data_IF_249701237204
#
_entry.id   IF_249701237204
#
_cell.length_a   1.000
_cell.length_b   1.000
_cell.length_c   1.000
_cell.angle_alpha   90.00
_cell.angle_beta   90.00
_cell.angle_gamma   90.00
#
_symmetry.space_group_name_H-M   'P 1'
#
loop_
_entity.id
_entity.type
_entity.pdbx_description
1 polymer ?
#
# COMPACT_ATOMS: atom_id res chain seq x y z
N UNK A 1 0.05 -7.19 9.18
CA UNK A 1 0.12 -6.18 9.99
C UNK A 1 0.39 -6.86 11.95
N UNK A 2 -0.02 -7.76 12.16
CA UNK A 2 0.50 -8.31 13.79
C UNK A 2 1.82 -7.86 13.69
N UNK A 3 2.81 -8.22 13.35
CA UNK A 3 4.12 -8.07 13.59
C UNK A 3 4.86 -6.65 13.48
N UNK A 4 4.14 -5.77 13.11
CA UNK A 4 4.44 -4.23 12.69
C UNK A 4 4.73 -3.29 14.29
N UNK A 5 4.02 -3.61 15.07
CA UNK A 5 3.90 -2.75 16.52
C UNK A 5 5.87 -3.54 17.04
N UNK A 6 5.89 -4.49 16.99
CA UNK A 6 7.32 -5.31 17.43
C UNK A 6 8.67 -4.92 17.08
N UNK A 7 8.58 -4.74 15.48
CA UNK A 7 9.24 -4.47 14.66
C UNK A 7 9.53 -2.98 14.94
N UNK A 8 8.38 -1.93 15.26
CA UNK A 8 8.38 -0.97 15.15
C UNK A 8 9.29 -0.68 16.36
N UNK A 9 8.90 -1.10 17.88
CA UNK A 9 9.53 -0.69 19.27
C UNK A 9 11.07 -0.89 19.01
N UNK A 10 11.76 -2.19 18.23
CA UNK A 10 13.35 -2.33 18.17
C UNK A 10 13.93 -1.27 16.76
N UNK A 11 13.08 -0.59 16.51
CA UNK A 11 13.70 0.15 15.20
C UNK A 11 13.58 1.47 15.18
N UNK A 12 14.87 2.75 14.75
CA UNK A 12 14.19 3.93 14.85
C UNK A 12 13.53 4.03 13.79
N UNK A 13 14.49 3.93 12.74
CA UNK A 13 13.99 4.81 11.04
C UNK A 13 13.93 3.75 10.20
N UNK A 14 13.16 2.65 10.59
CA UNK A 14 13.30 1.50 9.26
C UNK A 14 11.60 1.40 9.06
N UNK A 15 11.79 2.05 7.63
CA UNK A 15 10.03 2.03 7.41
C UNK A 15 9.74 0.42 6.84
N UNK A 16 8.08 0.65 7.44
CA UNK A 16 7.72 -0.67 7.77
C UNK A 16 6.38 -1.18 6.45
N UNK A 17 6.81 -1.60 5.40
CA UNK A 17 5.56 -1.82 4.36
C UNK A 17 4.97 -3.09 4.77
N UNK A 18 3.59 -2.65 4.39
CA UNK A 18 2.20 -3.82 4.69
C UNK A 18 1.50 -4.15 3.40
N UNK A 19 1.61 -5.58 2.59
CA UNK A 19 0.48 -5.63 2.23
C UNK A 19 -0.60 -5.78 2.54
N UNK A 20 -1.40 -5.18 1.85
CA UNK A 20 -3.04 -5.43 2.04
C UNK A 20 -4.25 -5.17 0.72
N UNK A 21 -4.83 -6.40 0.67
CA UNK A 21 -5.55 -6.01 -0.30
C UNK A 21 -6.94 -5.02 -0.59
N UNK A 22 -7.50 -3.80 -1.03
CA UNK A 22 -8.41 -3.46 -1.01
C UNK A 22 -10.19 -4.12 -1.19
N UNK A 23 -9.52 -5.67 -1.73
CA UNK A 23 -11.00 -6.46 -2.19
C UNK A 23 -11.32 -7.69 -0.70
N UNK A 24 -11.06 -7.19 0.16
CA UNK A 24 -11.28 -8.31 0.98
C UNK A 24 -11.98 -7.73 2.44
N UNK A 25 -12.22 -6.47 2.52
CA UNK A 25 -12.25 -5.87 4.03
C UNK A 25 -12.91 -4.59 3.19
N UNK A 26 -13.63 -3.90 4.51
CA UNK A 26 -14.26 -2.95 4.49
C UNK A 26 -13.19 -1.55 4.32
N UNK A 27 -13.13 -0.60 3.87
CA UNK A 27 -12.62 0.61 3.82
C UNK A 27 -12.06 1.45 5.56
N UNK A 28 -13.35 1.40 6.22
CA UNK A 28 -13.21 1.70 7.32
C UNK A 28 -12.60 1.27 8.36
N UNK A 29 -12.52 0.15 8.18
CA UNK A 29 -11.66 -1.17 9.05
C UNK A 29 -10.32 -0.89 8.83
N UNK A 30 -9.53 -0.78 7.75
CA UNK A 30 -8.44 -1.03 7.39
C UNK A 30 -7.71 0.65 7.88
N UNK A 31 -8.62 1.46 7.39
CA UNK A 31 -8.32 2.75 7.75
C UNK A 31 -7.84 3.39 8.81
N UNK A 32 -8.66 2.90 9.97
CA UNK A 32 -8.31 2.57 11.41
C UNK A 32 -6.84 1.95 11.58
N UNK A 33 -6.63 0.31 11.00
CA UNK A 33 -5.33 0.06 11.15
C UNK A 33 -4.53 0.66 10.65
N UNK A 34 -4.29 1.18 9.69
CA UNK A 34 -3.45 1.96 9.07
C UNK A 34 -2.74 3.32 10.53
N UNK A 35 -3.99 3.80 10.40
CA UNK A 35 -3.60 4.87 11.65
C UNK A 35 -2.96 4.81 12.51
N UNK A 36 -3.55 3.46 13.46
CA UNK A 36 -3.05 2.57 14.21
C UNK A 36 -1.64 2.84 14.46
N UNK A 37 -1.24 1.51 13.20
CA UNK A 37 0.13 1.59 12.81
C UNK A 37 0.48 2.84 12.96
N UNK A 38 0.51 3.90 12.05
CA UNK A 38 1.23 5.51 11.55
C UNK A 38 1.36 5.97 12.75
N UNK A 39 0.68 5.95 14.38
CA UNK A 39 0.85 6.40 15.41
C UNK A 39 1.96 5.27 16.29
N UNK A 40 1.64 4.11 16.30
CA UNK A 40 2.29 3.29 16.98
C UNK A 40 4.29 3.38 16.31
N UNK A 41 4.20 3.53 15.11
CA UNK A 41 5.43 3.57 14.37
C UNK A 41 6.10 5.12 13.89
N UNK A 42 5.75 5.95 14.88
CA UNK A 42 6.15 7.00 14.27
C UNK A 42 5.69 7.73 13.31
N UNK A 43 5.09 7.43 12.70
CA UNK A 43 5.27 7.61 10.84
C UNK A 43 5.96 6.94 9.94
N UNK A 44 6.18 5.52 10.32
CA UNK A 44 7.02 4.74 9.66
C UNK A 44 6.52 3.39 8.87
N UNK A 45 5.19 3.35 8.67
CA UNK A 45 4.17 2.30 7.91
C UNK A 45 3.89 3.08 6.48
N UNK A 46 4.04 2.10 5.87
CA UNK A 46 3.86 2.44 4.38
C UNK A 46 2.62 0.41 4.09
N UNK A 47 1.60 1.44 2.69
CA UNK A 47 0.49 0.14 1.91
C UNK A 47 0.94 0.10 0.79
N UNK A 48 1.56 -1.51 0.56
CA UNK A 48 1.22 -1.85 -0.99
C UNK A 48 0.04 -2.46 -0.92
N UNK A 49 -0.63 -1.38 -1.53
CA UNK A 49 -1.70 -1.62 -2.42
C UNK A 49 -2.06 -3.00 -3.37
N UNK A 50 -2.48 -3.53 -2.98
CA UNK A 50 -2.92 -5.02 -4.17
C UNK A 50 -4.72 -5.48 -4.38
N UNK A 51 -4.96 -5.44 -5.26
CA UNK A 51 -6.18 -6.03 -5.80
C UNK A 51 -6.37 -7.53 -5.73
N UNK A 52 -5.80 -8.30 -5.12
CA UNK A 52 -5.44 -9.67 -5.22
C UNK A 52 -5.90 -10.80 -6.43
N UNK A 53 -5.35 -11.72 -6.74
CA UNK A 53 -5.42 -12.60 -7.77
C UNK A 53 -5.59 -13.86 -7.96
N UNK A 54 -6.24 -14.29 -6.32
CA UNK A 54 -6.58 -15.74 -6.11
C UNK A 54 -8.25 -16.08 -6.33
N UNK A 55 -8.78 -16.79 -7.11
CA UNK A 55 -9.93 -17.30 -6.95
C UNK A 55 -10.17 -17.94 -5.57
N UNK A 56 -8.83 -19.15 -5.07
CA UNK A 56 -9.09 -19.71 -3.82
C UNK A 56 -9.29 -18.33 -2.76
N UNK A 57 -8.36 -17.41 -2.59
CA UNK A 57 -8.52 -16.05 -1.59
C UNK A 57 -10.26 -16.16 -1.88
N UNK A 58 -10.49 -15.88 -2.96
CA UNK A 58 -11.88 -14.93 -3.52
C UNK A 58 -13.05 -15.68 -2.56
N UNK A 59 -13.07 -17.19 -2.81
CA UNK A 59 -13.80 -18.22 -2.01
C UNK A 59 -13.51 -18.46 -0.68
N UNK A 60 -12.56 -18.16 -0.39
CA UNK A 60 -12.15 -18.35 1.33
C UNK A 60 -13.07 -17.09 2.38
N UNK A 61 -13.14 -16.05 1.44
CA UNK A 61 -14.30 -14.57 1.76
C UNK A 61 -15.41 -14.77 1.87
N UNK A 62 -15.82 -15.98 0.99
CA UNK A 62 -17.13 -15.94 0.97
C UNK A 62 -17.62 -15.33 -0.67
N UNK A 63 -16.85 -15.22 -1.60
CA UNK A 63 -16.87 -15.06 -3.01
C UNK A 63 -17.32 -16.05 -3.67
N UNK A 64 -18.13 -16.20 -4.93
CA UNK A 64 -17.27 -17.27 -5.83
C UNK A 64 -16.59 -17.41 -6.67
N UNK A 65 -16.14 -16.04 -6.90
CA UNK A 65 -14.90 -16.12 -8.10
C UNK A 65 -14.32 -14.88 -8.12
N UNK A 66 -13.11 -14.91 -8.36
CA UNK A 66 -12.38 -13.10 -8.25
C UNK A 66 -13.38 -12.17 -9.20
N UNK A 67 -13.73 -10.60 -8.99
CA UNK A 67 -13.78 -9.82 -9.76
C UNK A 67 -12.67 -9.60 -10.86
N UNK A 68 -13.90 -9.53 -12.05
CA UNK A 68 -12.82 -9.13 -13.87
C UNK A 68 -11.23 -7.92 -13.25
N UNK A 69 -10.52 -8.52 -14.27
CA UNK A 69 -9.36 -7.96 -14.07
C UNK A 69 -9.26 -6.19 -13.65
N UNK A 70 -9.94 -5.43 -14.45
CA UNK A 70 -9.79 -4.48 -14.74
C UNK A 70 -11.19 -3.16 -13.95
N UNK A 71 -12.27 -4.18 -13.44
CA UNK A 71 -13.20 -3.69 -12.34
C UNK A 71 -12.70 -3.42 -10.90
N UNK A 72 -11.74 -5.04 -10.46
CA UNK A 72 -10.87 -4.76 -9.73
C UNK A 72 -10.17 -3.09 -8.86
N UNK A 73 -9.82 -2.68 -10.22
CA UNK A 73 -8.63 -1.32 -10.24
C UNK A 73 -10.14 -0.38 -9.96
N UNK A 74 -11.21 0.05 -10.55
CA UNK A 74 -12.35 0.61 -10.43
C UNK A 74 -12.14 0.58 -8.81
N UNK A 75 -12.93 -0.78 -8.28
CA UNK A 75 -13.07 -0.67 -6.73
C UNK A 75 -12.18 -0.57 -6.08
N UNK A 76 -11.04 -0.46 -6.52
CA UNK A 76 -9.31 -0.06 -5.75
C UNK A 76 -9.86 1.31 -5.69
N UNK A 77 -9.90 2.48 -6.74
CA UNK A 77 -9.56 3.21 -6.78
C UNK A 77 -11.27 4.20 -5.48
N UNK A 78 -12.34 3.65 -5.77
CA UNK A 78 -13.03 3.91 -5.22
C UNK A 78 -12.92 3.92 -3.68
N UNK A 79 -12.33 2.77 -3.34
CA UNK A 79 -11.38 2.30 -1.80
C UNK A 79 -10.60 3.44 -1.26
N UNK A 80 -9.55 3.93 -2.27
CA UNK A 80 -9.15 4.97 -1.99
C UNK A 80 -9.42 6.36 -1.32
N UNK A 81 -10.68 6.72 -2.66
CA UNK A 81 -11.32 7.99 -2.13
C UNK A 81 -12.01 7.95 -0.83
N UNK A 82 -12.67 6.64 -0.54
CA UNK A 82 -13.09 6.07 0.91
C UNK A 82 -12.19 6.72 2.32
N UNK A 83 -10.86 5.94 1.87
CA UNK A 83 -9.79 6.13 2.72
C UNK A 83 -9.32 7.47 3.25
N UNK A 84 -8.76 7.72 1.75
CA UNK A 84 -8.60 9.50 1.95
C UNK A 84 -9.39 9.95 2.48
N UNK A 85 -10.64 10.34 2.20
CA UNK A 85 -11.84 10.62 3.12
C UNK A 85 -11.74 10.83 4.53
N UNK A 86 -11.33 9.58 4.97
CA UNK A 86 -11.36 9.13 6.36
C UNK A 86 -9.94 9.91 6.64
N UNK A 87 -8.87 9.72 6.46
CA UNK A 87 -7.58 10.02 6.85
C UNK A 87 -7.52 11.07 6.86
N UNK A 88 -7.89 12.31 5.63
CA UNK A 88 -7.46 13.65 5.38
C UNK A 88 -8.82 14.27 5.69
N UNK A 89 -9.50 14.12 5.70
CA UNK A 89 -11.28 14.92 5.30
C UNK A 89 -11.96 14.68 7.00
N UNK A 90 -11.88 13.70 7.53
CA UNK A 90 -12.51 13.82 8.76
C UNK A 90 -11.98 14.69 10.23
N UNK A 91 -11.19 14.74 9.93
CA UNK A 91 -10.12 15.67 11.65
C UNK A 91 -9.27 16.68 10.59
N UNK A 92 -9.66 17.87 11.40
CA UNK A 92 -8.66 18.60 11.10
C UNK A 92 -7.30 18.70 11.74
N UNK A 93 -6.52 19.80 11.37
CA UNK A 93 -4.91 19.69 11.64
C UNK A 93 -4.99 20.10 12.92
N UNK A 94 -6.19 20.97 13.39
CA UNK A 94 -6.09 21.67 14.66
C UNK A 94 -7.04 21.21 15.96
N UNK A 95 -7.79 20.22 15.08
CA UNK A 95 -8.74 19.03 16.25
C UNK A 95 -8.69 18.95 17.34
N UNK A 96 -7.23 18.18 17.58
CA UNK A 96 -6.51 17.70 19.14
C UNK A 96 -5.78 19.49 19.53
N UNK A 97 -6.26 19.67 21.02
CA UNK A 97 -6.53 21.22 21.54
C UNK A 97 -6.05 20.26 22.86
N UNK A 98 -6.00 19.47 23.90
CA UNK A 98 -5.34 18.68 25.04
C UNK A 98 -5.46 20.17 26.26
N UNK A 99 -6.97 20.46 26.32
CA UNK A 99 -7.11 21.49 27.19
C UNK A 99 -7.57 20.78 28.86
N UNK A 100 -6.15 20.38 29.60
CA UNK A 100 -6.89 19.93 31.39
C UNK A 100 -7.79 20.44 31.78
N UNK A 101 -8.07 22.34 32.08
CA UNK A 101 -8.29 23.47 32.80
C UNK A 101 -10.06 22.87 32.22
N UNK A 102 -10.18 22.67 31.14
CA UNK A 102 -11.45 22.65 30.13
C UNK A 102 -11.97 21.54 29.69
N UNK A 103 -11.28 20.55 30.14
CA UNK A 103 -11.09 19.46 30.07
C UNK A 103 -11.82 18.94 28.69
N UNK A 104 -10.97 19.11 27.71
CA UNK A 104 -11.58 19.16 26.24
C UNK A 104 -10.41 18.44 25.59
N UNK A 105 -10.59 17.55 25.12
CA UNK A 105 -9.16 16.83 24.08
C UNK A 105 -9.06 17.24 22.94
N UNK A 106 -10.57 17.19 22.47
CA UNK A 106 -10.80 17.85 21.01
C UNK A 106 -11.88 18.74 20.88
N UNK A 107 -11.55 19.34 19.78
CA UNK A 107 -12.67 20.18 19.17
C UNK A 107 -13.74 19.63 17.95
N UNK A 108 -14.91 19.82 18.57
CA UNK A 108 -15.81 19.07 17.78
C UNK A 108 -15.67 19.75 16.23
N UNK A 109 -16.35 20.85 15.94
CA UNK A 109 -15.82 21.94 15.03
C UNK A 109 -15.09 21.38 14.26
N UNK A 110 -13.96 20.60 14.43
CA UNK A 110 -12.14 20.48 13.95
C UNK A 110 -13.01 19.01 13.34
N UNK A 111 -14.03 18.40 13.69
CA UNK A 111 -14.35 17.32 13.34
C UNK A 111 -15.33 16.84 12.56
N UNK A 112 -15.52 16.14 11.54
CA UNK A 112 -16.84 15.94 10.50
C UNK A 112 -16.82 14.48 10.26
N UNK A 113 -18.11 14.19 10.03
CA UNK A 113 -18.14 13.35 9.41
C UNK A 113 -18.11 13.44 7.55
N UNK A 114 -17.61 11.35 7.61
CA UNK A 114 -17.44 11.48 6.00
C UNK A 114 -18.59 10.52 5.03
N UNK A 115 -19.37 11.38 4.55
CA UNK A 115 -20.70 10.93 3.70
C UNK A 115 -19.92 10.39 1.96
N UNK A 116 -19.36 9.30 2.10
CA UNK A 116 -18.44 8.50 0.61
C UNK A 116 -19.84 7.47 0.54
N UNK A 117 -20.49 7.73 -0.52
CA UNK A 117 -21.48 6.72 -1.19
C UNK A 117 -21.12 6.68 -2.94
N UNK A 118 -20.19 5.32 -2.96
CA UNK A 118 -20.03 5.26 -4.13
C UNK A 118 -21.01 3.86 -4.94
N UNK A 119 -20.08 3.27 -5.97
CA UNK A 119 -20.96 2.17 -6.49
C UNK A 119 -20.56 0.88 -5.74
N UNK A 120 -19.30 1.15 -4.92
CA UNK A 120 -18.98 -0.59 -4.28
C UNK A 120 -18.81 0.09 -2.70
N UNK A 121 -19.01 1.09 -1.88
CA UNK A 121 -18.77 1.69 -0.48
C UNK A 121 -20.09 2.29 -0.38
N UNK A 122 -20.25 2.30 0.97
CA UNK A 122 -21.08 3.45 1.79
C UNK A 122 -20.50 3.57 3.03
N UNK A 123 -19.50 4.75 2.94
CA UNK A 123 -19.07 4.86 4.67
C UNK A 123 -19.62 6.25 5.19
N UNK A 124 -20.19 6.08 5.74
CA UNK A 124 -21.12 7.40 7.07
C UNK A 124 -20.72 7.26 8.08
N UNK A 125 -19.27 7.62 8.25
CA UNK A 125 -18.58 7.52 9.55
C UNK A 125 -17.70 8.89 9.76
N UNK A 126 -17.53 9.39 11.02
CA UNK A 126 -15.97 9.94 11.66
C UNK A 126 -14.94 9.20 11.88
N UNK A 127 -13.86 9.60 11.40
CA UNK A 127 -12.76 8.63 11.35
C UNK A 127 -12.32 8.43 12.73
N UNK A 128 -11.94 7.05 13.07
CA UNK A 128 -12.04 6.65 14.84
C UNK A 128 -10.57 7.19 15.54
N UNK A 129 -9.35 7.61 14.94
CA UNK A 129 -8.48 7.95 15.34
C UNK A 129 -8.09 9.16 15.00
N UNK A 130 -7.41 10.12 15.45
CA UNK A 130 -6.88 11.59 15.14
C UNK A 130 -6.03 11.63 14.72
N UNK A 131 -5.58 12.79 13.59
CA UNK A 131 -4.68 12.83 12.64
C UNK A 131 -3.14 12.24 13.19
N UNK A 132 -2.93 11.29 12.52
CA UNK A 132 -1.26 10.66 12.99
C UNK A 132 -0.75 11.22 11.99
N UNK A 133 0.79 10.73 12.64
CA UNK A 133 2.15 11.53 11.84
C UNK A 133 2.08 11.62 10.26
N UNK A 134 1.89 10.88 9.92
CA UNK A 134 1.58 10.85 7.97
C UNK A 134 0.21 10.86 7.56
N UNK A 135 -0.97 11.23 8.47
CA UNK A 135 -1.94 10.93 8.15
C UNK A 135 -2.45 9.63 7.25
N UNK A 136 -1.85 9.90 5.74
CA UNK A 136 -1.95 8.37 4.99
C UNK A 136 -0.80 8.22 4.74
N UNK A 137 -0.75 6.34 4.92
CA UNK A 137 0.53 6.01 5.26
C UNK A 137 1.51 6.15 3.62
N UNK A 138 2.58 6.15 3.84
CA UNK A 138 3.40 5.58 2.17
C UNK A 138 2.59 4.56 1.00
N UNK A 139 2.17 5.13 0.16
CA UNK A 139 1.76 4.14 -0.50
C UNK A 139 2.62 3.57 -1.70
N UNK A 140 3.23 2.02 -1.51
CA UNK A 140 3.36 1.18 -2.47
C UNK A 140 2.29 0.77 -3.68
N UNK A 141 2.68 0.68 -4.87
CA UNK A 141 1.63 -0.39 -5.80
C UNK A 141 2.62 -1.24 -6.46
N UNK A 142 2.47 -2.39 -6.89
CA UNK A 142 2.97 -3.56 -7.91
C UNK A 142 2.44 -3.56 -9.24
N UNK A 143 1.47 -3.27 -9.88
CA UNK A 143 1.13 -3.44 -11.11
C UNK A 143 1.26 -3.13 -12.38
N UNK A 144 1.82 -4.34 -13.11
CA UNK A 144 2.32 -3.62 -14.44
C UNK A 144 1.18 -3.73 -15.67
N UNK A 145 0.16 -4.33 -15.44
CA UNK A 145 -0.67 -4.15 -16.28
C UNK A 145 -1.31 -2.65 -17.28
N UNK A 146 -1.65 -2.15 -17.86
CA UNK A 146 -2.09 -0.65 -18.45
C UNK A 146 -3.01 -0.30 -17.14
N UNK A 147 -4.10 -0.78 -16.98
CA UNK A 147 -5.15 -0.49 -15.90
C UNK A 147 -4.39 -0.32 -14.57
N UNK A 148 -3.14 -1.45 -13.93
CA UNK A 148 -2.29 -1.33 -13.20
C UNK A 148 -1.35 0.05 -12.88
N UNK A 149 -0.91 0.65 -14.22
CA UNK A 149 0.14 1.64 -14.79
C UNK A 149 -0.91 2.64 -14.21
N UNK A 150 -2.16 3.09 -14.43
CA UNK A 150 -3.03 4.43 -14.45
C UNK A 150 -3.47 4.12 -12.84
N UNK A 151 -3.56 3.37 -11.95
CA UNK A 151 -4.02 2.99 -10.96
C UNK A 151 -2.63 3.75 -10.27
N UNK A 152 -1.29 3.15 -10.30
CA UNK A 152 -0.21 3.96 -9.96
C UNK A 152 0.33 4.99 -10.23
N UNK A 153 -0.29 5.36 -11.20
CA UNK A 153 0.03 6.88 -11.56
C UNK A 153 -0.67 7.50 -11.17
N UNK A 154 -2.32 7.31 -10.71
CA UNK A 154 -3.16 8.01 -9.70
C UNK A 154 -2.44 7.95 -8.14
N UNK A 155 -2.15 6.84 -7.89
CA UNK A 155 -1.77 7.00 -6.17
C UNK A 155 -0.95 6.71 -5.59
N UNK A 156 0.03 6.15 -6.50
CA UNK A 156 1.67 5.71 -5.71
C UNK A 156 2.54 6.71 -5.78
N UNK A 157 3.03 6.30 -4.56
CA UNK A 157 4.46 7.30 -4.03
C UNK A 157 5.33 6.61 -4.23
N UNK A 158 5.41 4.95 -4.47
CA UNK A 158 6.49 4.23 -4.71
C UNK A 158 5.79 2.87 -5.59
N UNK A 159 6.63 2.39 -6.78
CA UNK A 159 6.00 1.49 -7.53
C UNK A 159 7.43 0.38 -7.48
N UNK A 160 6.48 -1.02 -7.27
CA UNK A 160 7.81 -2.11 -7.32
C UNK A 160 7.35 -2.66 -9.01
N UNK A 161 8.70 -3.11 -9.60
CA UNK A 161 8.56 -3.53 -11.18
C UNK A 161 9.58 -4.46 -10.75
N UNK A 162 8.52 -5.73 -11.40
CA UNK A 162 9.00 -7.00 -11.33
C UNK A 162 9.94 -7.26 -12.78
N UNK A 163 10.12 -6.53 -13.94
CA UNK A 163 10.75 -6.87 -15.19
C UNK A 163 12.53 -6.86 -14.87
N UNK A 164 12.85 -7.95 -15.29
CA UNK A 164 14.19 -8.53 -15.59
C UNK A 164 15.15 -8.35 -16.55
N UNK A 165 14.96 -6.58 -16.97
CA UNK A 165 16.13 -6.07 -18.09
C UNK A 165 15.75 -4.71 -17.91
N UNK A 166 16.51 -3.99 -18.10
CA UNK A 166 16.94 -2.71 -18.01
C UNK A 166 16.33 -1.79 -18.69
N UNK A 167 15.54 -2.29 -20.15
CA UNK A 167 15.20 -2.10 -21.13
C UNK A 167 13.83 -1.91 -20.71
N UNK A 168 13.02 -2.56 -20.43
CA UNK A 168 11.71 -3.25 -20.06
C UNK A 168 11.07 -2.05 -18.87
N UNK A 169 12.49 -2.02 -17.81
CA UNK A 169 12.14 -1.43 -16.51
C UNK A 169 12.41 -0.17 -16.78
N UNK A 170 13.54 0.83 -17.61
CA UNK A 170 13.17 2.44 -18.26
C UNK A 170 11.99 2.29 -18.92
N UNK A 171 11.62 1.43 -20.07
CA UNK A 171 10.08 1.70 -20.41
C UNK A 171 9.12 1.77 -19.38
N UNK A 172 8.96 1.34 -18.52
CA UNK A 172 7.75 0.98 -17.32
C UNK A 172 7.93 2.28 -16.63
N UNK A 173 9.31 2.53 -16.19
CA UNK A 173 9.15 3.97 -15.75
C UNK A 173 8.99 5.07 -16.37
N UNK A 174 9.26 5.15 -17.88
CA UNK A 174 8.94 6.40 -18.52
C UNK A 174 7.47 6.55 -18.59
N UNK A 175 6.92 5.39 -18.92
CA UNK A 175 5.45 4.96 -19.40
C UNK A 175 4.69 5.87 -17.92
N UNK A 176 4.52 5.05 -16.38
CA UNK A 176 4.12 5.41 -15.74
C UNK A 176 4.33 7.16 -15.10
N UNK A 177 5.81 7.38 -15.36
CA UNK A 177 5.93 8.82 -15.31
C UNK A 177 4.83 9.75 -15.91
N UNK A 178 4.63 9.55 -17.39
CA UNK A 178 3.98 9.60 -18.37
C UNK A 178 2.38 9.72 -18.16
N UNK A 179 1.87 8.86 -17.33
CA UNK A 179 0.59 8.82 -16.92
C UNK A 179 0.31 9.76 -15.46
N UNK A 180 1.61 9.28 -14.79
CA UNK A 180 1.33 10.34 -14.28
C UNK A 180 1.15 12.00 -14.40
N UNK A 181 1.63 12.52 -15.26
CA UNK A 181 1.69 14.29 -15.70
C UNK A 181 0.62 14.08 -16.40
N UNK A 182 -0.31 13.45 -16.60
CA UNK A 182 -1.34 13.23 -17.42
C UNK A 182 -2.67 13.09 -16.02
N UNK A 183 -2.57 12.85 -15.18
CA UNK A 183 -3.05 13.40 -13.81
C UNK A 183 -2.70 14.30 -13.03
N UNK A 184 -2.20 15.07 -13.87
CA UNK A 184 -1.78 16.55 -12.93
C UNK A 184 -0.64 15.96 -11.65
N UNK A 185 0.35 14.58 -11.78
CA UNK A 185 1.43 14.67 -10.71
C UNK A 185 2.58 14.84 -11.03
N UNK A 186 3.73 15.18 -10.34
CA UNK A 186 4.83 15.60 -10.84
C UNK A 186 5.37 14.03 -11.51
N UNK A 187 6.30 13.92 -12.22
CA UNK A 187 6.69 12.74 -12.72
C UNK A 187 7.56 12.27 -11.54
N UNK A 188 7.91 12.73 -10.84
CA UNK A 188 9.30 12.91 -9.49
C UNK A 188 8.36 12.42 -8.14
N UNK A 189 7.20 12.60 -8.24
CA UNK A 189 6.28 12.27 -7.17
C UNK A 189 6.30 10.86 -6.91
N UNK A 190 6.80 9.78 -7.74
CA UNK A 190 6.48 8.38 -7.73
C UNK A 190 8.06 7.96 -7.87
N UNK A 191 7.90 7.11 -6.51
CA UNK A 191 9.75 6.32 -6.83
C UNK A 191 9.27 5.11 -7.06
N UNK A 192 11.21 4.24 -8.10
CA UNK A 192 10.29 3.34 -8.69
C UNK A 192 11.54 2.31 -7.90
N UNK A 193 11.19 0.92 -7.75
CA UNK A 193 11.74 -0.24 -6.94
C UNK A 193 12.12 -1.35 -7.61
N UNK A 194 12.68 -2.05 -8.30
CA UNK A 194 13.27 -3.15 -9.17
C UNK A 194 13.59 -4.32 -8.09
N UNK A 195 13.05 -5.24 -8.62
CA UNK A 195 12.97 -6.38 -8.05
C UNK A 195 14.10 -7.58 -8.22
N UNK A 196 15.75 -7.34 -7.35
CA UNK A 196 16.79 -7.89 -7.31
C UNK A 196 16.61 -8.92 -6.23
N UNK A 197 17.59 -10.27 -6.72
CA UNK A 197 18.09 -10.79 -5.76
C UNK A 197 19.72 -10.87 -6.02
N UNK A 198 20.46 -10.56 -4.67
CA UNK A 198 21.82 -10.39 -4.82
C UNK A 198 22.12 -11.34 -4.05
N UNK A 199 23.14 -12.34 -4.86
CA UNK A 199 23.82 -13.55 -4.20
C UNK A 199 25.25 -12.98 -4.15
N UNK A 200 25.94 -12.55 -2.91
CA UNK A 200 27.32 -11.95 -2.32
C UNK A 200 28.04 -12.89 -1.58
N UNK A 201 29.18 -12.52 -1.48
CA UNK A 201 30.76 -13.54 -0.98
C UNK A 201 31.86 -12.62 -0.67
N UNK A 202 33.10 -12.47 -0.63
CA UNK A 202 34.60 -12.06 -0.45
C UNK A 202 35.41 -12.01 -1.77
N UNK A 203 34.66 -13.11 -2.77
CA UNK A 203 35.35 -13.47 -3.83
C UNK A 203 34.12 -14.24 -4.79
N UNK A 204 34.42 -13.66 -6.39
CA UNK A 204 33.05 -14.13 -7.68
C UNK A 204 33.63 -15.68 -7.44
N UNK A 205 34.62 -16.41 -6.96
CA UNK A 205 34.38 -18.05 -6.74
C UNK A 205 33.36 -18.79 -5.62
N UNK A 206 33.77 -17.86 -4.42
CA UNK A 206 32.92 -18.03 -3.26
C UNK A 206 30.92 -17.61 -3.82
N UNK A 207 30.76 -16.47 -4.42
CA UNK A 207 29.59 -16.43 -4.87
C UNK A 207 29.27 -17.51 -5.75
N UNK A 208 29.96 -17.86 -6.86
CA UNK A 208 29.14 -18.54 -7.36
C UNK A 208 29.07 -20.24 -6.98
N UNK A 209 29.64 -20.47 -6.09
CA UNK A 209 29.52 -21.60 -5.06
C UNK A 209 28.22 -21.29 -4.31
N UNK A 210 28.44 -20.58 -3.55
CA UNK A 210 27.02 -20.14 -2.60
C UNK A 210 25.99 -20.35 -3.92
N UNK A 211 25.68 -19.83 -5.04
CA UNK A 211 25.21 -19.49 -6.24
C UNK A 211 24.76 -21.54 -6.40
N UNK A 212 25.72 -21.82 -7.04
CA UNK A 212 25.63 -23.46 -6.90
C UNK A 212 24.85 -23.93 -6.23
N UNK A 213 25.23 -24.07 -4.99
CA UNK A 213 23.99 -24.66 -3.46
C UNK A 213 23.05 -24.47 -3.70
N UNK A 214 22.67 -22.55 -3.78
CA UNK A 214 21.36 -22.39 -3.30
C UNK A 214 20.44 -23.40 -4.74
N UNK A 215 20.60 -23.57 -5.92
CA UNK A 215 20.43 -24.32 -6.94
C UNK A 215 19.93 -25.63 -6.65
N UNK A 216 20.94 -25.97 -5.80
CA UNK A 216 20.43 -27.71 -5.84
C UNK A 216 19.26 -27.68 -5.01
N UNK A 217 18.81 -26.71 -3.98
CA UNK A 217 17.68 -26.87 -3.44
C UNK A 217 16.46 -25.87 -3.65
N UNK A 218 16.19 -26.10 -5.13
CA UNK A 218 15.01 -25.37 -6.19
C UNK A 218 14.20 -26.20 -6.59
N UNK A 219 12.83 -26.33 -6.08
CA UNK A 219 11.92 -27.43 -6.45
C UNK A 219 11.30 -27.19 -7.91
N UNK A 220 11.83 -27.49 -8.57
CA UNK A 220 10.87 -26.83 -10.12
C UNK A 220 9.30 -27.24 -9.97
N UNK A 221 8.84 -27.59 -9.09
CA UNK A 221 7.19 -28.30 -9.09
C UNK A 221 6.94 -26.89 -8.29
N UNK A 222 7.34 -26.35 -7.10
CA UNK A 222 7.09 -25.56 -6.42
C UNK A 222 7.36 -23.99 -7.17
N UNK A 223 8.37 -23.92 -8.08
CA UNK A 223 8.13 -22.85 -8.96
C UNK A 223 7.35 -22.48 -10.28
N UNK A 224 7.12 -23.93 -10.61
CA UNK A 224 6.15 -23.65 -11.58
C UNK A 224 4.34 -23.65 -11.12
N UNK A 225 4.33 -23.09 -10.18
CA UNK A 225 2.95 -23.20 -9.09
C UNK A 225 2.75 -21.54 -8.68
N UNK A 226 4.31 -21.31 -8.93
CA UNK A 226 4.10 -19.38 -9.80
C UNK A 226 3.53 -18.55 -10.71
N UNK A 227 3.58 -19.42 -11.22
CA UNK A 227 3.58 -18.88 -12.96
C UNK A 227 2.03 -19.36 -13.36
#
# INVERSE_FOLDING_TARGET
MLLVSAMAHVTEHLGIGVTAPVSYEPPFTLARRFSTLDHLTKGRVAWNIVTGYSNAASRAVGRDNIMPHDPRYDLADEFLDAVYALWEGSWDDEAIVVDPIKGVIADPHHIRKVHHHGAHFKVDAIHLAHPSPQRTPFLFQAGASNRGKDFAARHAEAVFLGEHSKARTSANVAETRARARAFGRDEHDIRFYALTTVIVAETRVAAEAKYRDYQRYIDPKGSLALL
#
